data_IF_163131050162
#
_entry.id   IF_163131050162
#
_cell.length_a   1.000
_cell.length_b   1.000
_cell.length_c   1.000
_cell.angle_alpha   90.00
_cell.angle_beta   90.00
_cell.angle_gamma   90.00
#
_symmetry.space_group_name_H-M   'P 1'
#
loop_
_entity.id
_entity.type
_entity.pdbx_description
1 polymer ?
#
# COMPACT_ATOMS: atom_id res chain seq x y z
N UNK A 1 -10.94 -20.33 13.25
CA UNK A 1 -9.00 -19.76 11.72
C UNK A 1 -9.22 -20.96 10.76
N UNK A 2 -9.88 -20.83 9.65
CA UNK A 2 -9.69 -21.19 8.68
C UNK A 2 -8.95 -20.20 7.55
N UNK A 3 -8.37 -21.16 6.93
CA UNK A 3 -6.87 -20.41 5.56
C UNK A 3 -8.18 -20.19 4.62
N UNK A 4 -8.21 -19.39 3.54
CA UNK A 4 -8.93 -19.51 2.69
C UNK A 4 -9.20 -20.82 1.55
N UNK A 5 -8.06 -21.47 1.58
CA UNK A 5 -7.89 -22.41 1.45
C UNK A 5 -9.13 -23.88 1.72
N UNK A 6 -9.01 -23.04 3.17
CA UNK A 6 -10.32 -24.25 3.52
C UNK A 6 -12.11 -23.65 3.94
N UNK A 7 -11.88 -22.40 3.96
CA UNK A 7 -12.91 -21.18 3.73
C UNK A 7 -14.41 -21.78 3.38
N UNK A 8 -14.12 -23.36 2.07
CA UNK A 8 -15.53 -23.46 1.77
C UNK A 8 -15.78 -24.85 2.01
N UNK A 9 -15.95 -25.71 3.15
CA UNK A 9 -16.66 -26.43 3.36
C UNK A 9 -17.64 -26.64 3.94
N UNK A 10 -18.89 -25.47 3.80
CA UNK A 10 -20.15 -25.59 4.23
C UNK A 10 -21.35 -25.71 2.53
N UNK A 11 -20.73 -26.56 2.08
CA UNK A 11 -22.35 -26.72 1.05
C UNK A 11 -21.50 -28.47 0.70
N UNK A 12 -22.53 -29.28 0.33
CA UNK A 12 -22.99 -30.02 -0.77
C UNK A 12 -21.67 -32.27 -0.77
N UNK A 13 -22.56 -32.86 0.58
CA UNK A 13 -22.07 -33.82 0.60
C UNK A 13 -22.53 -34.56 -0.79
N UNK A 14 -21.55 -35.17 -1.62
CA UNK A 14 -21.41 -35.90 -2.90
C UNK A 14 -20.32 -36.46 -3.03
N UNK A 15 -19.65 -37.56 -2.80
CA UNK A 15 -18.57 -38.20 -3.24
C UNK A 15 -17.99 -38.36 -4.53
N UNK A 16 -16.86 -38.29 -4.91
CA UNK A 16 -15.97 -38.63 -5.69
C UNK A 16 -14.44 -38.82 -5.48
N UNK A 17 -13.87 -39.71 -5.90
CA UNK A 17 -12.58 -39.74 -5.51
C UNK A 17 -11.57 -39.25 -5.98
N UNK A 18 -12.07 -38.36 -7.20
CA UNK A 18 -10.82 -36.80 -7.62
C UNK A 18 -9.84 -36.18 -7.06
N UNK A 19 -11.19 -35.59 -5.45
CA UNK A 19 -10.60 -34.18 -4.92
C UNK A 19 -8.92 -34.04 -4.10
N UNK A 20 -8.35 -35.30 -3.66
CA UNK A 20 -6.89 -35.19 -3.04
C UNK A 20 -6.06 -35.17 -4.02
N UNK A 21 -5.68 -35.60 -5.23
CA UNK A 21 -5.01 -35.43 -5.79
C UNK A 21 -4.54 -34.02 -6.57
N UNK A 22 -5.97 -33.50 -6.99
CA UNK A 22 -6.09 -32.22 -7.61
C UNK A 22 -5.87 -30.88 -6.47
N UNK A 23 -6.60 -31.52 -5.14
CA UNK A 23 -5.78 -30.24 -4.23
C UNK A 23 -4.58 -30.48 -3.70
N UNK A 24 -3.68 -31.54 -4.07
CA UNK A 24 -2.30 -31.32 -3.72
C UNK A 24 -1.46 -30.93 -4.49
N UNK A 25 -2.05 -30.49 -5.60
CA UNK A 25 -1.45 -29.76 -6.73
C UNK A 25 -1.99 -28.44 -6.63
N UNK A 26 -2.83 -28.24 -6.72
CA UNK A 26 -3.62 -26.39 -6.07
C UNK A 26 -2.60 -26.03 -4.66
N UNK A 27 -2.78 -27.16 -3.77
CA UNK A 27 -1.69 -25.86 -2.77
C UNK A 27 -0.34 -26.35 -3.27
N UNK A 28 0.34 -26.58 -4.27
CA UNK A 28 1.80 -25.91 -4.90
C UNK A 28 1.74 -24.62 -5.39
N UNK A 29 0.15 -24.02 -5.83
CA UNK A 29 0.19 -22.90 -6.50
C UNK A 29 0.58 -22.02 -5.85
N UNK A 30 0.73 -20.67 -6.74
CA UNK A 30 1.54 -19.50 -5.62
C UNK A 30 0.06 -18.59 -6.32
N UNK A 31 -0.82 -18.55 -5.05
CA UNK A 31 -2.20 -17.71 -4.97
C UNK A 31 -2.57 -17.57 -3.90
N UNK A 32 -3.59 -16.48 -3.55
CA UNK A 32 -4.17 -15.87 -2.83
C UNK A 32 -4.37 -17.32 -1.32
N UNK A 33 -5.02 -18.23 -2.42
CA UNK A 33 -5.64 -19.20 -1.31
C UNK A 33 -4.55 -20.36 -0.54
N UNK A 34 -3.27 -20.06 -1.56
CA UNK A 34 -1.82 -20.94 -0.51
C UNK A 34 -1.22 -19.69 0.17
N UNK A 35 -1.36 -18.47 0.25
CA UNK A 35 -0.21 -17.64 1.14
C UNK A 35 -0.39 -17.55 2.68
N UNK A 36 -1.40 -18.51 3.08
CA UNK A 36 -1.92 -18.63 4.42
C UNK A 36 -2.40 -17.12 4.71
N UNK A 37 -3.48 -16.36 4.03
CA UNK A 37 -4.02 -15.32 4.67
C UNK A 37 -5.43 -15.88 5.19
N UNK A 38 -5.53 -15.05 6.41
CA UNK A 38 -7.28 -15.52 6.79
C UNK A 38 -8.04 -14.45 7.06
N UNK A 39 -9.33 -14.74 7.29
CA UNK A 39 -10.63 -14.11 6.79
C UNK A 39 -10.65 -13.11 7.82
N UNK A 40 -9.89 -13.49 9.07
CA UNK A 40 -9.43 -12.73 10.32
C UNK A 40 -9.18 -11.91 10.70
N UNK A 41 -7.77 -11.28 9.76
CA UNK A 41 -7.19 -10.42 9.14
C UNK A 41 -7.59 -9.67 8.34
N UNK A 42 -8.57 -9.65 7.57
CA UNK A 42 -9.61 -8.69 6.84
C UNK A 42 -10.09 -7.77 7.61
N UNK A 43 -9.61 -6.42 7.13
CA UNK A 43 -9.71 -5.46 7.87
C UNK A 43 -11.21 -4.85 6.49
N UNK A 44 -12.56 -5.25 7.18
CA UNK A 44 -13.29 -4.90 5.65
C UNK A 44 -13.56 -3.97 5.26
N UNK A 45 -13.61 -2.78 6.62
CA UNK A 45 -14.05 -1.14 6.40
C UNK A 45 -13.20 -0.87 5.51
N UNK A 46 -11.77 -1.02 5.90
CA UNK A 46 -10.75 -0.26 5.26
C UNK A 46 -10.75 -0.48 3.88
N UNK A 47 -10.90 -1.66 3.60
CA UNK A 47 -10.62 -2.65 2.52
C UNK A 47 -12.14 -2.34 1.40
N UNK A 48 -12.88 -2.20 1.84
CA UNK A 48 -14.05 -1.65 0.91
C UNK A 48 -14.15 -0.32 0.64
N UNK A 49 -13.63 0.43 0.88
CA UNK A 49 -13.23 1.97 0.80
C UNK A 49 -11.86 1.99 -0.21
N UNK A 50 -10.69 1.32 0.45
CA UNK A 50 -9.81 1.25 -0.38
C UNK A 50 -9.83 0.85 -1.86
N UNK A 51 -10.68 -0.26 -2.02
CA UNK A 51 -11.13 -0.97 -3.28
C UNK A 51 -11.80 -0.05 -4.36
N UNK A 52 -12.96 0.39 -3.69
CA UNK A 52 -13.47 1.88 -4.59
C UNK A 52 -13.27 2.47 -5.70
N UNK A 53 -11.70 2.84 -4.78
CA UNK A 53 -10.73 4.19 -4.82
C UNK A 53 -9.79 3.56 -6.27
N UNK A 54 -9.09 2.38 -5.75
CA UNK A 54 -8.33 1.37 -6.24
C UNK A 54 -8.55 1.10 -7.95
N UNK A 55 -10.02 1.54 -8.02
CA UNK A 55 -10.45 0.66 -9.48
C UNK A 55 -10.30 2.05 -10.66
N UNK A 56 -9.78 3.14 -10.07
CA UNK A 56 -9.38 4.48 -10.70
C UNK A 56 -7.71 4.32 -10.99
N UNK A 57 -7.28 4.03 -10.15
CA UNK A 57 -5.68 4.28 -10.60
C UNK A 57 -4.91 3.18 -11.38
N UNK A 58 -5.34 1.90 -11.91
CA UNK A 58 -4.92 1.10 -12.46
C UNK A 58 -3.54 0.52 -12.19
N UNK A 59 -3.05 0.73 -10.73
CA UNK A 59 -1.64 0.05 -10.63
C UNK A 59 -2.27 -1.17 -9.61
N UNK A 60 -1.92 -2.25 -9.77
CA UNK A 60 -1.94 -3.90 -9.19
C UNK A 60 -3.39 -4.34 -8.56
N UNK A 61 -4.68 -3.95 -9.44
CA UNK A 61 -5.69 -4.21 -9.22
C UNK A 61 -6.45 -5.77 -8.83
N UNK A 62 -5.08 -6.58 -8.48
CA UNK A 62 -5.92 -7.98 -8.98
C UNK A 62 -5.84 -8.87 -7.71
N UNK A 63 -5.27 -8.96 -6.88
CA UNK A 63 -4.87 -10.12 -6.05
C UNK A 63 -6.00 -9.85 -4.50
N UNK A 64 -6.23 -8.73 -3.68
CA UNK A 64 -7.15 -8.35 -3.04
C UNK A 64 -9.03 -8.70 -3.51
N UNK A 65 -9.16 -7.45 -4.41
CA UNK A 65 -10.44 -7.61 -4.88
C UNK A 65 -11.25 -8.83 -5.12
N UNK A 66 -10.77 -9.64 -5.27
CA UNK A 66 -10.71 -10.95 -5.85
C UNK A 66 -10.96 -12.19 -5.26
N UNK A 67 -10.44 -12.26 -4.17
CA UNK A 67 -10.57 -12.82 -2.69
C UNK A 67 -11.63 -12.11 -1.71
N UNK A 68 -11.73 -11.04 -1.55
CA UNK A 68 -12.52 -10.34 -1.03
C UNK A 68 -14.40 -10.48 -1.45
N UNK A 69 -14.53 -10.80 -2.45
CA UNK A 69 -15.18 -10.90 -3.61
C UNK A 69 -16.09 -12.38 -3.14
N UNK A 70 -14.65 -13.26 -2.95
CA UNK A 70 -14.89 -14.67 -3.01
C UNK A 70 -15.48 -15.16 -1.22
N UNK A 71 -14.43 -14.08 -0.79
CA UNK A 71 -15.07 -14.12 1.30
C UNK A 71 -16.29 -13.81 1.32
N UNK A 72 -16.80 -13.40 0.09
CA UNK A 72 -17.62 -12.39 0.24
C UNK A 72 -19.64 -13.53 0.11
N UNK A 73 -18.91 -14.57 -0.36
CA UNK A 73 -19.99 -15.85 -1.24
C UNK A 73 -20.69 -15.34 -2.61
N UNK A 74 -19.64 -14.49 -3.51
CA UNK A 74 -19.92 -13.96 -4.36
C UNK A 74 -18.77 -14.65 -5.45
N UNK A 75 -18.78 -15.95 -5.66
CA UNK A 75 -17.51 -16.58 -6.44
C UNK A 75 -17.48 -16.36 -7.81
N UNK A 76 -19.21 -16.06 -8.39
CA UNK A 76 -18.78 -15.68 -10.09
C UNK A 76 -18.05 -14.36 -10.46
N UNK A 77 -18.88 -13.74 -9.46
CA UNK A 77 -18.29 -11.79 -9.92
C UNK A 77 -16.43 -12.01 -9.29
N UNK A 78 -16.12 -13.19 -8.57
CA UNK A 78 -14.44 -13.02 -8.14
C UNK A 78 -14.16 -13.96 -10.14
N UNK A 79 -14.32 -14.69 -10.39
CA UNK A 79 -14.13 -15.45 -11.25
C UNK A 79 -14.18 -13.96 -12.16
N UNK A 80 -15.50 -13.78 -12.59
CA UNK A 80 -15.38 -12.34 -13.83
C UNK A 80 -14.68 -11.24 -13.55
N UNK A 81 -14.09 -10.43 -12.53
CA UNK A 81 -12.90 -10.18 -12.64
C UNK A 81 -11.37 -10.47 -12.38
N UNK A 82 -11.30 -11.78 -12.46
CA UNK A 82 -10.30 -12.62 -12.48
C UNK A 82 -9.76 -12.23 -14.42
N UNK A 83 -11.25 -12.89 -15.24
CA UNK A 83 -11.17 -12.97 -16.35
C UNK A 83 -11.00 -11.19 -17.08
N UNK A 84 -11.49 -10.20 -16.63
CA UNK A 84 -11.11 -8.95 -16.91
C UNK A 84 -9.49 -8.35 -16.73
N UNK A 85 -9.40 -8.92 -15.29
CA UNK A 85 -8.25 -8.76 -14.99
C UNK A 85 -6.87 -9.65 -16.07
N UNK A 86 -7.24 -11.03 -16.38
CA UNK A 86 -6.18 -11.43 -17.15
C UNK A 86 -6.36 -10.40 -18.63
N UNK A 87 -7.33 -10.37 -19.25
CA UNK A 87 -7.35 -9.95 -20.65
C UNK A 87 -7.31 -8.46 -20.61
N UNK A 88 -6.69 -7.54 -19.39
CA UNK A 88 -6.23 -6.09 -18.94
C UNK A 88 -4.33 -6.86 -18.96
N UNK A 89 -3.91 -7.64 -18.10
CA UNK A 89 -2.67 -8.35 -18.43
C UNK A 89 -2.36 -8.82 -19.97
N UNK A 90 -2.93 -9.12 -20.69
CA UNK A 90 -2.54 -9.37 -21.62
C UNK A 90 -2.52 -8.26 -22.47
N UNK A 91 -3.83 -7.65 -22.88
CA UNK A 91 -3.66 -6.09 -23.59
C UNK A 91 -2.03 -5.39 -23.11
N UNK A 92 -2.06 -4.86 -21.60
CA UNK A 92 -0.59 -4.26 -21.01
C UNK A 92 0.77 -4.52 -21.47
N UNK A 93 0.60 -6.05 -21.61
CA UNK A 93 2.47 -6.95 -21.53
C UNK A 93 2.36 -7.82 -22.65
N UNK A 94 1.58 -8.43 -23.50
CA UNK A 94 1.75 -9.20 -24.33
C UNK A 94 2.54 -10.88 -24.72
N UNK A 95 3.43 -10.54 -24.62
CA UNK A 95 4.38 -12.16 -24.48
C UNK A 95 4.70 -12.22 -23.31
N UNK A 96 5.01 -11.08 -22.48
CA UNK A 96 5.24 -11.37 -21.22
C UNK A 96 4.33 -11.31 -19.95
N UNK A 97 2.81 -11.40 -20.26
CA UNK A 97 1.76 -11.61 -19.34
C UNK A 97 1.62 -13.00 -18.94
N UNK A 98 2.49 -13.99 -19.64
CA UNK A 98 2.12 -15.33 -18.28
C UNK A 98 2.82 -15.14 -16.65
N UNK A 99 4.00 -14.72 -17.09
CA UNK A 99 4.68 -14.47 -15.67
C UNK A 99 3.53 -13.89 -14.46
N UNK A 100 2.90 -12.75 -14.97
CA UNK A 100 2.11 -11.85 -14.38
C UNK A 100 0.65 -12.73 -14.23
N UNK A 101 0.00 -13.46 -15.29
CA UNK A 101 -0.59 -14.50 -14.81
C UNK A 101 -0.67 -15.74 -13.76
N UNK A 102 0.44 -16.10 -13.38
CA UNK A 102 0.32 -16.93 -12.32
C UNK A 102 -0.32 -16.89 -11.47
N UNK A 103 -0.52 -15.66 -10.93
CA UNK A 103 -1.54 -15.99 -9.66
C UNK A 103 -3.00 -15.72 -10.24
N UNK A 104 -3.26 -15.18 -10.92
CA UNK A 104 -4.69 -15.03 -11.61
C UNK A 104 -4.97 -15.98 -11.74
N UNK A 105 -4.35 -17.39 -12.30
CA UNK A 105 -4.85 -18.55 -12.55
C UNK A 105 -4.89 -19.56 -11.77
N UNK A 106 -3.95 -19.44 -10.66
CA UNK A 106 -3.84 -19.94 -9.51
C UNK A 106 -5.55 -19.69 -8.47
N UNK A 107 -5.70 -18.62 -8.45
CA UNK A 107 -7.23 -17.95 -7.90
C UNK A 107 -8.31 -18.82 -8.06
N UNK A 108 -7.98 -18.59 -10.29
CA UNK A 108 -9.41 -18.93 -10.81
C UNK A 108 -9.34 -20.40 -10.28
N UNK A 109 -8.62 -21.58 -10.30
CA UNK A 109 -8.47 -22.65 -10.30
C UNK A 109 -8.56 -23.36 -8.93
N UNK A 110 -8.80 -22.62 -7.85
CA UNK A 110 -8.87 -22.52 -6.68
C UNK A 110 -10.33 -22.42 -6.46
N UNK A 111 -10.94 -21.21 -7.08
CA UNK A 111 -12.86 -20.93 -6.54
C UNK A 111 -13.16 -22.16 -7.55
N UNK A 112 -12.70 -22.12 -8.62
CA UNK A 112 -13.48 -23.52 -9.70
C UNK A 112 -13.93 -24.72 -8.78
N UNK A 113 -12.60 -25.11 -8.34
CA UNK A 113 -12.55 -26.24 -7.21
C UNK A 113 -13.71 -26.02 -6.12
N UNK A 114 -13.22 -25.07 -5.48
CA UNK A 114 -14.18 -24.85 -4.99
C UNK A 114 -15.98 -24.60 -5.29
N UNK A 115 -16.29 -24.17 -6.38
CA UNK A 115 -17.44 -24.16 -6.90
C UNK A 115 -17.40 -25.72 -7.72
N UNK A 116 -16.79 -26.80 -7.94
CA UNK A 116 -17.25 -28.32 -7.78
C UNK A 116 -17.01 -28.34 -9.88
N UNK A 117 -16.57 -27.18 -10.11
CA UNK A 117 -16.29 -27.31 -12.01
C UNK A 117 -14.89 -27.60 -11.97
N UNK A 118 -14.68 -28.71 -12.25
CA UNK A 118 -13.38 -29.14 -12.30
C UNK A 118 -12.77 -29.58 -13.37
N UNK A 119 -13.55 -29.64 -14.58
CA UNK A 119 -13.54 -29.78 -16.19
C UNK A 119 -13.09 -28.32 -16.31
N UNK A 120 -13.11 -27.29 -16.12
CA UNK A 120 -12.25 -26.13 -16.29
C UNK A 120 -11.24 -25.25 -15.59
N UNK A 121 -10.56 -26.63 -15.16
CA UNK A 121 -9.20 -25.93 -14.08
C UNK A 121 -8.08 -26.43 -15.54
N UNK A 122 -8.00 -26.38 -16.71
CA UNK A 122 -7.20 -26.19 -17.38
C UNK A 122 -6.13 -25.21 -16.94
N UNK A 123 -5.01 -25.65 -16.99
CA UNK A 123 -3.53 -24.87 -16.33
C UNK A 123 -3.08 -24.56 -15.06
N UNK A 124 -2.90 -25.53 -14.54
CA UNK A 124 -2.17 -25.28 -13.26
C UNK A 124 -0.85 -25.37 -13.60
N UNK A 125 -0.36 -23.43 -13.88
CA UNK A 125 0.87 -22.62 -14.58
C UNK A 125 1.64 -23.53 -13.28
N UNK A 126 2.85 -24.14 -13.54
CA UNK A 126 3.58 -25.05 -13.26
C UNK A 126 4.35 -24.82 -11.49
N UNK A 127 4.63 -25.33 -10.99
CA UNK A 127 5.35 -25.75 -9.65
C UNK A 127 6.84 -25.35 -9.84
N UNK A 128 7.04 -23.93 -10.30
CA UNK A 128 8.23 -23.19 -10.70
C UNK A 128 8.82 -23.16 -9.05
N UNK A 129 9.99 -23.54 -8.68
CA UNK A 129 10.75 -23.41 -7.59
C UNK A 129 11.32 -22.50 -7.46
N UNK A 130 11.48 -21.51 -8.78
CA UNK A 130 11.85 -19.84 -8.87
C UNK A 130 10.29 -19.33 -8.93
N UNK A 131 11.06 -18.34 -7.65
CA UNK A 131 9.87 -17.23 -7.46
C UNK A 131 9.70 -16.02 -8.26
N UNK A 132 9.11 -16.11 -9.18
CA UNK A 132 9.48 -15.03 -10.01
C UNK A 132 9.09 -13.45 -9.60
N UNK A 133 9.56 -12.57 -10.02
CA UNK A 133 9.30 -11.05 -9.35
C UNK A 133 8.09 -10.50 -9.61
N UNK A 134 7.09 -11.13 -10.18
CA UNK A 134 5.66 -11.16 -10.66
C UNK A 134 4.99 -11.64 -9.59
N UNK A 135 5.25 -12.72 -9.49
CA UNK A 135 4.83 -13.49 -8.17
C UNK A 135 4.84 -12.88 -6.85
N UNK A 136 6.15 -12.72 -6.76
CA UNK A 136 6.50 -11.65 -5.14
C UNK A 136 5.63 -10.63 -5.03
N UNK A 137 5.91 -9.46 -6.31
CA UNK A 137 5.52 -8.56 -6.02
C UNK A 137 3.67 -8.72 -5.99
N UNK A 138 2.82 -9.22 -6.55
CA UNK A 138 1.48 -9.42 -6.54
C UNK A 138 1.28 -10.14 -5.08
N UNK A 139 2.19 -11.02 -4.27
CA UNK A 139 2.20 -11.59 -2.87
C UNK A 139 1.90 -9.87 -2.15
N UNK A 140 3.22 -9.08 -2.28
CA UNK A 140 3.49 -8.05 -1.77
C UNK A 140 2.24 -6.68 -1.67
N UNK A 141 1.54 -6.58 -3.05
CA UNK A 141 0.36 -5.90 -3.20
C UNK A 141 -0.86 -6.37 -2.34
N UNK A 142 -0.67 -7.60 -2.37
CA UNK A 142 -2.19 -8.37 -1.68
C UNK A 142 -1.93 -8.24 -0.35
N UNK A 143 -0.95 -8.57 0.27
CA UNK A 143 -0.59 -8.20 1.86
C UNK A 143 -0.35 -6.67 2.17
N UNK A 144 0.14 -6.01 1.59
CA UNK A 144 -0.67 -4.50 1.15
C UNK A 144 -2.09 -4.10 2.12
N UNK A 145 -2.85 -4.45 1.11
CA UNK A 145 -4.25 -4.31 0.72
C UNK A 145 -5.21 -4.95 2.02
N UNK A 146 -4.47 -6.36 2.49
CA UNK A 146 -5.44 -7.25 3.17
C UNK A 146 -4.84 -6.62 4.59
N UNK A 147 -4.19 -6.89 5.62
CA UNK A 147 -4.38 -6.17 6.68
C UNK A 147 -2.93 -5.00 7.10
N UNK A 148 -3.17 -4.62 8.15
CA UNK A 148 -1.95 -3.84 8.82
C UNK A 148 -0.76 -4.48 9.15
N UNK A 149 -1.13 -5.57 9.69
CA UNK A 149 0.03 -6.60 10.18
C UNK A 149 0.63 -7.55 9.60
N UNK A 150 0.92 -7.41 7.94
CA UNK A 150 1.11 -7.93 7.02
C UNK A 150 1.41 -6.82 6.57
N UNK A 151 1.91 -5.21 6.92
CA UNK A 151 3.09 -4.53 6.16
C UNK A 151 4.04 -5.12 5.84
N UNK A 152 4.53 -5.83 6.94
CA UNK A 152 6.06 -6.00 7.22
C UNK A 152 6.65 -7.18 6.47
N UNK A 153 5.70 -8.17 6.23
CA UNK A 153 5.78 -9.38 4.87
C UNK A 153 5.66 -8.72 3.82
N UNK A 154 4.66 -7.86 3.69
CA UNK A 154 4.35 -7.05 2.19
C UNK A 154 5.89 -6.36 1.64
N UNK A 155 6.99 -5.60 2.81
CA UNK A 155 8.00 -4.88 2.33
C UNK A 155 9.45 -6.22 2.01
N UNK A 156 8.77 -7.32 2.87
CA UNK A 156 9.77 -8.57 2.42
C UNK A 156 9.89 -9.09 1.03
N UNK A 157 8.50 -9.30 0.23
CA UNK A 157 7.83 -9.07 -1.13
C UNK A 157 8.35 -8.53 -1.65
N UNK A 158 8.33 -7.56 -1.79
CA UNK A 158 8.63 -6.19 -2.63
C UNK A 158 10.72 -6.13 -2.50
N UNK A 159 10.96 -6.02 -1.33
CA UNK A 159 12.33 -6.06 -1.53
C UNK A 159 13.24 -7.76 -2.32
N UNK A 160 12.37 -8.89 -1.92
CA UNK A 160 13.12 -9.95 -2.87
C UNK A 160 12.43 -9.86 -4.38
N UNK A 161 11.26 -8.94 -4.45
CA UNK A 161 11.05 -8.96 -6.32
C UNK A 161 12.09 -7.46 -6.34
N UNK A 162 13.09 -7.00 -5.57
CA UNK A 162 13.72 -6.04 -6.18
C UNK A 162 15.33 -6.47 -6.51
N UNK A 163 14.94 -7.76 -5.65
CA UNK A 163 16.62 -8.31 -5.97
C UNK A 163 16.71 -8.65 -7.19
N UNK A 164 15.75 -9.24 -8.15
CA UNK A 164 15.88 -9.85 -9.14
C UNK A 164 15.16 -9.06 -10.33
N UNK A 165 14.62 -7.96 -10.02
CA UNK A 165 14.81 -6.66 -11.12
C UNK A 165 14.34 -5.41 -10.34
N UNK A 166 15.66 -4.63 -10.07
CA UNK A 166 15.82 -3.23 -9.46
C UNK A 166 15.32 -2.00 -9.72
N UNK A 167 15.21 -2.38 -11.35
CA UNK A 167 14.53 -0.76 -11.89
C UNK A 167 13.01 -0.93 -12.15
N UNK A 168 12.17 -1.87 -11.94
CA UNK A 168 10.47 -1.61 -11.80
C UNK A 168 10.50 -0.97 -11.08
N UNK A 169 9.31 -0.05 -11.39
CA UNK A 169 8.86 0.71 -10.82
C UNK A 169 7.61 0.50 -9.65
N UNK A 170 6.97 -0.46 -10.54
CA UNK A 170 6.18 -1.31 -9.61
C UNK A 170 6.45 -1.98 -8.55
N UNK A 171 7.68 -2.34 -8.49
CA UNK A 171 8.09 -3.27 -7.24
C UNK A 171 8.96 -1.61 -6.10
N UNK A 172 9.27 -0.82 -7.04
CA UNK A 172 9.73 0.12 -6.18
C UNK A 172 9.00 1.07 -5.21
N UNK A 173 7.57 1.42 -6.48
CA UNK A 173 6.48 1.64 -5.44
C UNK A 173 5.59 0.68 -4.43
N UNK A 174 5.69 -0.18 -4.62
CA UNK A 174 5.03 -1.27 -3.25
C UNK A 174 6.04 -1.30 -2.45
N UNK A 175 6.99 -1.23 -2.47
CA UNK A 175 8.42 -1.14 -1.30
C UNK A 175 8.29 -0.16 -0.47
N UNK A 176 8.10 1.49 -1.31
CA UNK A 176 8.05 2.71 -1.01
C UNK A 176 7.04 2.82 0.18
N UNK A 177 5.65 2.22 -0.61
CA UNK A 177 4.48 2.04 0.84
C UNK A 177 4.34 1.51 1.62
N UNK A 178 5.52 0.17 1.64
CA UNK A 178 5.43 -0.93 3.17
C UNK A 178 6.17 0.12 3.78
N UNK A 179 7.81 0.22 3.57
CA UNK A 179 8.42 0.99 3.97
C UNK A 179 7.73 2.25 5.04
N UNK A 180 6.62 3.15 4.53
CA UNK A 180 6.38 4.48 4.84
C UNK A 180 5.18 3.96 5.76
N UNK A 181 4.49 2.47 5.82
CA UNK A 181 3.33 2.42 6.62
C UNK A 181 3.81 1.55 7.94
N UNK A 182 5.09 1.23 7.86
CA UNK A 182 6.14 0.26 8.79
C UNK A 182 6.74 1.32 10.06
N UNK A 183 7.13 2.19 9.44
CA UNK A 183 8.60 2.82 9.50
C UNK A 183 7.95 4.26 10.65
N UNK A 184 8.52 4.50 11.79
CA UNK A 184 7.76 5.39 12.43
C UNK A 184 8.25 7.03 12.12
N UNK A 185 9.56 7.44 11.66
CA UNK A 185 10.11 8.74 11.57
C UNK A 185 11.05 8.78 10.48
N UNK A 186 11.94 8.43 10.92
CA UNK A 186 13.77 8.56 10.06
C UNK A 186 13.81 7.40 10.08
N UNK A 187 14.24 7.61 8.12
CA UNK A 187 13.83 5.82 7.78
C UNK A 187 14.32 5.80 6.24
N UNK A 188 14.87 4.52 6.10
CA UNK A 188 14.56 4.08 4.74
C UNK A 188 13.23 3.86 3.80
N UNK A 189 12.46 4.40 4.04
CA UNK A 189 11.44 4.79 3.55
C UNK A 189 11.56 6.15 2.80
N UNK A 190 12.19 7.21 3.38
CA UNK A 190 12.28 8.42 2.81
C UNK A 190 13.44 8.08 1.19
N UNK A 191 14.11 7.29 1.64
CA UNK A 191 15.48 6.84 -0.03
C UNK A 191 14.32 6.65 -1.03
N UNK A 192 13.63 5.06 -0.39
CA UNK A 192 13.03 4.40 -1.12
C UNK A 192 11.42 5.23 -2.16
N UNK A 193 11.04 6.34 -1.30
CA UNK A 193 9.88 7.46 -1.99
C UNK A 193 10.46 7.82 -2.60
N UNK A 194 11.96 8.39 -2.64
CA UNK A 194 12.15 9.19 -3.69
C UNK A 194 12.86 8.48 -5.12
N UNK A 195 13.03 7.50 -4.92
CA UNK A 195 13.23 6.43 -5.79
C UNK A 195 11.81 5.80 -6.38
N UNK A 196 10.81 5.59 -5.84
CA UNK A 196 9.91 5.19 -6.10
C UNK A 196 8.79 6.65 -7.34
N UNK A 197 9.40 7.94 -6.57
CA UNK A 197 8.50 9.37 -7.43
C UNK A 197 9.76 9.59 -8.52
N UNK A 198 10.69 9.37 -8.58
CA UNK A 198 12.00 9.11 -9.97
C UNK A 198 11.10 8.56 -11.27
N UNK A 199 10.18 7.40 -10.80
CA UNK A 199 9.76 6.60 -11.52
C UNK A 199 8.44 6.68 -12.31
N UNK A 200 7.86 7.25 -11.01
CA UNK A 200 6.38 7.74 -11.07
C UNK A 200 6.31 9.50 -10.89
N UNK A 201 6.38 10.27 -11.21
CA UNK A 201 6.57 11.84 -10.97
C UNK A 201 5.54 12.74 -10.85
N UNK A 202 4.16 11.61 -11.40
CA UNK A 202 2.68 12.67 -11.03
C UNK A 202 2.32 11.52 -10.69
N UNK A 203 2.38 10.60 -9.67
CA UNK A 203 1.95 9.65 -8.75
C UNK A 203 1.78 10.66 -7.60
N UNK A 204 0.10 11.10 -7.75
CA UNK A 204 -0.09 12.11 -6.29
C UNK A 204 -0.02 11.79 -4.58
N UNK A 205 -0.06 10.17 -4.62
CA UNK A 205 -0.22 9.01 -3.14
C UNK A 205 1.58 8.80 -2.82
N UNK A 206 2.58 8.72 -3.84
CA UNK A 206 3.28 8.41 -3.58
C UNK A 206 4.40 10.37 -3.05
N UNK A 207 3.73 11.14 -3.97
CA UNK A 207 4.29 12.30 -3.43
C UNK A 207 3.89 13.30 -2.33
N UNK A 208 2.80 12.21 -1.78
CA UNK A 208 2.39 13.11 -0.73
C UNK A 208 2.99 12.38 0.65
N UNK A 209 2.81 11.08 0.65
CA UNK A 209 3.75 10.02 1.39
C UNK A 209 5.21 10.55 1.51
N UNK A 210 5.86 11.36 0.62
CA UNK A 210 7.18 11.50 0.51
C UNK A 210 7.16 13.27 1.22
N UNK A 211 6.10 13.88 0.98
CA UNK A 211 6.37 14.91 1.83
C UNK A 211 5.95 14.94 3.36
N UNK A 212 5.37 14.05 3.85
CA UNK A 212 5.06 13.51 5.06
C UNK A 212 5.77 13.00 5.52
N UNK A 213 6.75 12.56 5.18
CA UNK A 213 7.62 11.78 5.61
C UNK A 213 9.28 13.01 5.99
N UNK A 214 9.23 13.76 4.49
CA UNK A 214 10.05 15.14 4.80
C UNK A 214 9.70 16.23 5.99
N UNK A 215 8.26 16.17 6.03
CA UNK A 215 8.20 16.94 7.62
C UNK A 215 8.30 16.52 8.71
N UNK A 216 8.65 15.66 9.37
CA UNK A 216 9.08 14.50 10.17
C UNK A 216 10.70 14.64 10.25
N UNK A 217 11.47 14.84 8.79
CA UNK A 217 12.79 15.39 8.62
C UNK A 217 13.42 16.71 8.91
N UNK A 218 12.00 17.81 9.27
CA UNK A 218 12.27 19.00 9.43
C UNK A 218 12.66 19.65 7.77
N UNK A 219 12.14 18.76 6.51
CA UNK A 219 12.66 19.46 5.19
C UNK A 219 11.38 20.09 4.84
N UNK A 220 10.75 21.15 5.52
CA UNK A 220 9.32 21.99 5.28
C UNK A 220 9.15 22.31 3.82
N UNK A 221 10.69 22.88 2.98
CA UNK A 221 10.38 23.66 1.68
C UNK A 221 10.20 22.79 0.79
N UNK A 222 10.85 21.80 0.68
CA UNK A 222 10.90 20.36 0.08
C UNK A 222 9.49 19.74 -0.23
N UNK A 223 9.27 19.57 0.82
CA UNK A 223 7.24 18.67 1.22
C UNK A 223 6.70 19.91 0.79
N UNK A 224 6.13 20.88 0.88
CA UNK A 224 5.62 22.10 0.41
C UNK A 224 5.63 22.11 -1.70
N UNK A 225 6.92 22.22 -1.80
CA UNK A 225 6.79 22.00 -3.35
C UNK A 225 6.02 20.74 -3.94
N UNK A 226 5.96 19.22 -3.07
CA UNK A 226 5.44 18.27 -3.81
C UNK A 226 4.14 18.41 -3.43
N UNK A 227 3.73 19.03 -2.33
CA UNK A 227 2.24 19.42 -1.93
C UNK A 227 1.68 19.66 -2.95
N UNK A 228 2.45 21.38 -3.20
CA UNK A 228 1.91 22.29 -4.52
C UNK A 228 1.59 21.49 -5.75
N UNK A 229 2.84 20.89 -5.95
CA UNK A 229 2.32 19.92 -7.13
C UNK A 229 1.24 19.07 -7.33
N UNK A 230 0.79 18.35 -6.27
CA UNK A 230 -0.36 17.12 -5.88
C UNK A 230 -1.34 18.25 -5.93
N UNK A 231 -1.50 19.43 -6.07
CA UNK A 231 -2.44 20.25 -5.63
C UNK A 231 -2.69 20.86 -6.49
N UNK A 232 -1.91 20.87 -7.88
CA UNK A 232 -2.11 21.73 -8.97
C UNK A 232 -2.64 20.14 -9.76
N UNK A 233 -2.42 18.78 -10.05
CA UNK A 233 -2.79 17.96 -10.67
C UNK A 233 -4.08 18.24 -10.31
N UNK A 234 -4.80 18.41 -9.39
CA UNK A 234 -6.11 18.43 -8.75
C UNK A 234 -6.38 16.53 -8.06
N UNK A 235 -6.66 17.20 -6.57
CA UNK A 235 -6.47 15.89 -5.85
C UNK A 235 -7.83 15.13 -5.58
N UNK A 236 -9.01 16.11 -6.30
CA UNK A 236 -10.71 15.80 -6.12
C UNK A 236 -11.21 14.56 -6.41
N UNK A 237 -10.74 13.79 -7.20
CA UNK A 237 -11.21 12.48 -7.10
C UNK A 237 -10.11 11.11 -6.38
N UNK A 238 -8.81 11.72 -5.67
CA UNK A 238 -8.00 10.94 -4.73
C UNK A 238 -8.73 10.98 -3.42
N UNK A 239 -9.21 10.20 -2.38
CA UNK A 239 -9.37 10.11 -1.44
C UNK A 239 -7.75 9.90 -0.36
N UNK A 240 -7.16 8.86 -0.97
CA UNK A 240 -5.77 8.44 -0.87
C UNK A 240 -4.91 9.58 -0.32
N UNK A 241 -5.07 10.85 -1.43
CA UNK A 241 -4.25 12.13 -1.76
C UNK A 241 -4.95 12.65 -0.97
N UNK A 242 -6.18 12.75 -0.78
CA UNK A 242 -6.91 13.92 -0.07
C UNK A 242 -6.92 13.89 1.25
N UNK A 243 -6.41 12.31 2.25
CA UNK A 243 -6.37 11.92 3.07
C UNK A 243 -4.98 12.41 4.12
N UNK A 244 -3.41 12.07 2.92
CA UNK A 244 -2.46 12.67 3.03
C UNK A 244 -1.78 14.22 3.48
N UNK A 245 -2.71 15.02 2.47
CA UNK A 245 -2.66 15.93 1.80
C UNK A 245 -3.29 16.94 3.06
N UNK A 246 -4.30 16.45 3.34
CA UNK A 246 -5.15 16.93 5.17
C UNK A 246 -4.29 17.04 6.31
N UNK A 247 -3.34 15.32 6.31
CA UNK A 247 -2.73 15.02 7.22
C UNK A 247 -1.37 16.11 7.37
N UNK A 248 -0.68 16.17 5.99
CA UNK A 248 0.51 17.18 5.85
C UNK A 248 -0.19 19.13 6.26
N UNK A 249 -1.58 19.34 5.80
CA UNK A 249 -2.07 20.18 5.71
C UNK A 249 -2.10 20.81 7.79
N UNK A 250 -2.92 19.87 8.35
CA UNK A 250 -2.71 19.78 9.89
C UNK A 250 -1.38 19.64 10.48
N UNK A 251 -0.08 19.08 10.05
CA UNK A 251 0.88 19.38 10.70
C UNK A 251 1.61 20.67 10.44
N UNK A 252 1.56 21.12 9.25
CA UNK A 252 1.94 22.82 9.08
C UNK A 252 1.05 23.80 10.09
N UNK A 253 -0.19 23.42 10.60
CA UNK A 253 -0.88 24.45 10.86
C UNK A 253 -0.45 24.02 12.33
N UNK A 254 -0.10 22.92 12.94
CA UNK A 254 0.42 23.00 14.26
C UNK A 254 1.57 23.47 14.50
N UNK A 255 2.69 23.53 13.47
CA UNK A 255 3.72 23.72 13.41
C UNK A 255 4.02 25.61 13.50
N UNK A 256 2.99 25.95 12.34
CA UNK A 256 2.80 27.53 12.34
C UNK A 256 2.84 28.21 13.68
N UNK A 257 1.17 27.57 14.13
CA UNK A 257 1.38 28.32 15.95
C UNK A 257 2.07 27.78 17.03
N UNK A 258 3.10 26.76 16.73
CA UNK A 258 3.96 26.54 17.76
C UNK A 258 5.06 27.43 17.22
N UNK A 259 5.56 28.35 16.09
CA UNK A 259 6.53 28.96 16.13
C UNK A 259 5.73 30.20 16.24
N UNK A 260 4.26 30.19 16.47
CA UNK A 260 3.91 32.01 16.64
C UNK A 260 4.03 31.60 18.03
N UNK A 261 3.73 30.71 19.22
CA UNK A 261 3.81 30.80 20.81
C UNK A 261 5.66 31.05 20.93
N UNK A 262 6.02 30.40 20.01
CA UNK A 262 7.81 30.93 20.61
C UNK A 262 7.87 32.50 20.39
N UNK A 263 7.80 32.90 19.21
CA UNK A 263 8.01 34.15 19.03
C UNK A 263 7.68 35.19 19.49
N UNK A 264 6.16 34.98 20.41
CA UNK A 264 5.41 35.91 21.21
C UNK A 264 6.37 35.62 22.36
N UNK A 265 6.74 34.63 22.90
CA UNK A 265 7.67 34.61 24.40
C UNK A 265 9.10 34.72 24.32
N UNK A 266 9.39 34.67 23.00
CA UNK A 266 10.93 35.66 22.55
C UNK A 266 10.42 36.90 22.79
N UNK A 267 9.75 37.61 21.75
CA UNK A 267 9.34 38.94 22.15
C UNK A 267 8.72 39.16 23.54
N UNK A 268 8.79 38.34 23.98
CA UNK A 268 7.95 38.78 26.11
C UNK A 268 9.36 38.80 26.56
N UNK A 269 10.25 37.86 26.31
CA UNK A 269 11.66 37.31 26.67
C UNK A 269 12.43 38.98 26.45
N UNK A 270 12.81 39.27 25.50
CA UNK A 270 13.05 40.51 24.72
C UNK A 270 12.41 41.55 25.41
N UNK A 271 11.07 41.90 25.61
CA UNK A 271 10.76 42.75 26.61
C UNK A 271 11.17 43.03 27.96
N UNK A 272 11.18 42.09 28.64
CA UNK A 272 11.60 41.78 29.89
C UNK A 272 12.67 42.22 29.74
N UNK A 273 14.01 41.73 29.44
CA UNK A 273 15.11 41.94 29.07
C UNK A 273 15.90 43.60 28.96
N UNK A 274 14.79 44.09 28.10
CA UNK A 274 14.90 45.56 27.57
C UNK A 274 14.37 46.33 28.60
N UNK A 275 13.66 46.08 29.43
CA UNK A 275 13.03 46.61 30.54
C UNK A 275 13.87 46.86 31.86
N UNK A 276 14.44 45.47 32.52
CA UNK A 276 16.01 45.75 33.10
C UNK A 276 17.02 46.34 32.78
N UNK A 277 17.28 46.71 31.58
CA UNK A 277 18.32 47.66 30.85
C UNK A 277 17.75 48.87 31.39
N UNK A 278 16.83 49.29 31.00
CA UNK A 278 16.26 50.81 31.35
C UNK A 278 15.64 50.79 32.55
N UNK A 279 15.90 50.10 33.78
CA UNK A 279 15.57 50.23 34.96
C UNK A 279 17.10 50.30 35.88
N UNK A 280 18.16 50.19 35.33
CA UNK A 280 19.35 50.33 35.62
C UNK A 280 20.40 51.49 35.46
N UNK A 281 19.69 52.04 34.20
CA UNK A 281 20.29 53.36 33.78
C UNK A 281 19.66 54.61 34.31
N UNK A 282 18.78 54.74 35.20
CA UNK A 282 18.01 56.05 35.64
C UNK A 282 18.22 56.86 37.35
N UNK A 283 19.04 55.69 37.68
CA UNK A 283 19.43 55.98 39.25
C UNK A 283 20.71 56.12 39.47
N UNK A 284 21.89 56.89 38.44
CA UNK A 284 22.84 57.23 39.15
C UNK A 284 23.31 59.01 38.70
N UNK A 285 22.27 59.77 38.83
CA UNK A 285 22.20 61.56 39.28
C UNK A 285 21.31 61.91 40.21
N UNK A 286 22.01 62.11 41.32
CA UNK A 286 21.70 62.86 42.26
C UNK A 286 22.65 62.95 43.77
N UNK A 287 24.08 62.90 43.96
CA UNK A 287 24.82 63.46 44.74
C UNK A 287 26.22 64.44 44.73
N UNK A 288 25.39 65.81 44.77
CA UNK A 288 26.06 66.98 45.05
C UNK A 288 25.36 67.67 46.36
#
# INVERSE_FOLDING_TARGET
>A
MLVLSEASVKASSSVSFLPEDLRCRLQQLQCCFTWGLKEEDLQLDDLSRQLQHDIDLQLGQRGAVRVLRYLQGRPQEALTLLSQSEDRTRKCFGEDSERRLIVTYGDMAWIQYHNGDYEEVQHPCGSSAELHAEVLGEKGWTLLKFSKSLYQEAGQCFQRALQLQPDSWEWNAGYAIALFRTEPSLSPATKQLRRAVKFCPDDGVLMSMLALKLVHQHKHREAEVLVERVLAVGPDDDDQVIRYVAKYLRIQVVFRQHLEFIRNKDDITVCFSSAFFHCTHTHTHTYN
#
